data_IF_647602978266
#
_entry.id   IF_647602978266
#
_cell.length_a   1.000
_cell.length_b   1.000
_cell.length_c   1.000
_cell.angle_alpha   90.00
_cell.angle_beta   90.00
_cell.angle_gamma   90.00
#
_symmetry.space_group_name_H-M   'P 1'
#
loop_
_entity.id
_entity.type
_entity.pdbx_description
1 polymer ?
#
# COMPACT_ATOMS: atom_id res chain seq x y z
N UNK A 1 -4.08 -34.31 -6.94
CA UNK A 1 -4.75 -33.89 -8.07
C UNK A 1 -4.25 -32.82 -9.30
N UNK A 2 -4.27 -33.43 -10.62
CA UNK A 2 -3.56 -33.14 -11.66
C UNK A 2 -4.29 -31.85 -12.05
N UNK A 3 -3.78 -30.90 -12.34
CA UNK A 3 -4.43 -29.51 -12.96
C UNK A 3 -4.31 -29.66 -14.23
N UNK A 4 -5.59 -30.03 -15.25
CA UNK A 4 -5.05 -30.94 -16.67
C UNK A 4 -6.29 -29.84 -17.29
N UNK A 5 -6.60 -28.70 -16.93
CA UNK A 5 -7.24 -27.19 -17.63
C UNK A 5 -7.05 -25.90 -16.57
N UNK A 6 -6.35 -25.33 -17.02
CA UNK A 6 -6.09 -23.80 -16.56
C UNK A 6 -7.49 -23.31 -16.19
N UNK A 7 -7.73 -22.78 -15.31
CA UNK A 7 -9.07 -22.04 -14.37
C UNK A 7 -9.41 -21.12 -15.78
N UNK A 8 -11.02 -21.08 -16.06
CA UNK A 8 -11.68 -19.94 -16.85
C UNK A 8 -11.89 -18.96 -16.36
N UNK A 9 -11.18 -18.59 -14.67
CA UNK A 9 -11.01 -17.22 -14.19
C UNK A 9 -9.85 -16.60 -13.74
N UNK A 10 -10.18 -15.34 -13.74
CA UNK A 10 -8.96 -15.13 -12.84
C UNK A 10 -9.14 -14.41 -11.70
N UNK A 11 -8.14 -14.76 -10.52
CA UNK A 11 -8.17 -13.37 -9.34
C UNK A 11 -8.01 -12.24 -9.17
N UNK A 12 -8.60 -11.59 -8.76
CA UNK A 12 -8.22 -9.87 -9.12
C UNK A 12 -8.29 -8.97 -7.39
N UNK A 13 -6.85 -8.68 -7.19
CA UNK A 13 -6.95 -8.15 -5.85
C UNK A 13 -6.62 -6.64 -6.12
N UNK A 14 -7.83 -5.70 -5.88
CA UNK A 14 -8.35 -4.70 -6.04
C UNK A 14 -7.52 -3.60 -5.10
N UNK A 15 -6.06 -3.80 -4.69
CA UNK A 15 -5.73 -2.91 -3.56
C UNK A 15 -5.80 -1.53 -3.61
N UNK A 16 -5.38 -0.87 -2.42
CA UNK A 16 -5.90 0.40 -2.30
C UNK A 16 -4.54 1.09 -2.95
N UNK A 17 -3.36 0.40 -2.66
CA UNK A 17 -1.67 1.22 -3.35
C UNK A 17 -1.83 0.98 -4.52
N UNK A 18 -1.26 -1.24 -4.90
CA UNK A 18 -1.28 -1.80 -5.86
C UNK A 18 -2.31 -2.68 -6.02
N UNK A 19 -2.66 -3.19 -7.09
CA UNK A 19 -3.48 -3.99 -7.55
C UNK A 19 -3.00 -5.34 -8.33
N UNK A 20 -3.21 -6.42 -8.03
CA UNK A 20 -2.51 -7.68 -8.84
C UNK A 20 -3.61 -8.01 -9.65
N UNK A 21 -3.22 -9.04 -10.56
CA UNK A 21 -4.16 -10.26 -11.04
C UNK A 21 -3.61 -11.70 -11.25
N UNK A 22 -4.07 -12.56 -10.53
CA UNK A 22 -3.48 -13.84 -11.32
C UNK A 22 -4.53 -14.95 -11.96
N UNK A 23 -4.13 -15.79 -12.40
CA UNK A 23 -4.49 -17.21 -12.87
C UNK A 23 -3.73 -18.26 -13.20
N UNK A 24 -4.25 -18.97 -12.59
CA UNK A 24 -3.63 -20.66 -12.10
C UNK A 24 -3.61 -21.29 -13.26
N UNK A 25 -2.25 -21.82 -13.41
CA UNK A 25 -1.75 -22.76 -14.62
C UNK A 25 -0.81 -23.17 -14.09
N UNK A 26 -0.79 -24.84 -14.68
CA UNK A 26 -0.23 -25.90 -14.68
C UNK A 26 1.43 -25.70 -14.84
N UNK A 27 2.47 -25.27 -14.21
CA UNK A 27 4.05 -24.81 -14.05
C UNK A 27 4.50 -23.58 -14.44
N UNK A 28 3.37 -22.90 -14.24
CA UNK A 28 3.88 -21.54 -14.47
C UNK A 28 3.43 -20.74 -12.59
N UNK A 29 3.58 -19.13 -12.64
CA UNK A 29 3.31 -18.56 -11.77
C UNK A 29 2.17 -18.08 -11.89
N UNK A 30 1.21 -18.02 -10.48
CA UNK A 30 -0.41 -17.70 -11.05
C UNK A 30 -0.18 -16.29 -10.77
N UNK A 31 0.91 -15.30 -10.73
CA UNK A 31 0.31 -14.05 -10.65
C UNK A 31 1.15 -13.21 -12.43
N UNK A 32 -0.19 -12.72 -12.45
CA UNK A 32 0.38 -11.97 -14.28
C UNK A 32 1.29 -10.47 -13.86
N UNK A 33 1.83 -10.40 -15.45
CA UNK A 33 2.76 -9.36 -15.09
C UNK A 33 1.76 -8.10 -15.77
N UNK A 34 1.34 -7.30 -15.24
CA UNK A 34 0.48 -6.43 -15.30
C UNK A 34 1.23 -5.03 -16.14
N UNK A 35 2.08 -4.22 -15.61
CA UNK A 35 2.97 -3.28 -16.30
C UNK A 35 4.42 -3.67 -16.32
N UNK A 36 4.99 -3.49 -17.50
CA UNK A 36 6.58 -3.38 -17.91
C UNK A 36 7.41 -4.26 -16.95
N UNK A 37 6.63 -5.70 -16.86
CA UNK A 37 7.09 -6.81 -16.65
C UNK A 37 6.70 -6.96 -15.28
N UNK A 38 6.30 -5.98 -14.77
CA UNK A 38 5.86 -6.23 -12.66
C UNK A 38 4.69 -6.60 -12.77
N UNK A 39 4.48 -7.46 -11.67
CA UNK A 39 3.16 -8.21 -11.03
C UNK A 39 2.46 -7.60 -10.49
N UNK A 40 2.81 -6.36 -10.17
CA UNK A 40 1.47 -5.49 -9.69
C UNK A 40 1.16 -4.04 -10.47
N UNK A 41 0.07 -3.84 -10.70
CA UNK A 41 -0.47 -2.19 -11.05
C UNK A 41 -0.31 -1.06 -10.07
N UNK A 42 -0.16 0.05 -10.05
CA UNK A 42 -0.49 0.96 -8.92
C UNK A 42 -1.57 0.98 -9.30
N UNK A 43 -2.57 1.34 -8.23
CA UNK A 43 -4.28 1.70 -8.17
C UNK A 43 -4.04 3.66 -8.17
N UNK A 44 -3.94 3.78 -9.50
CA UNK A 44 -3.66 5.23 -9.62
C UNK A 44 -4.11 5.43 -11.23
N UNK A 45 -4.88 6.84 -11.48
CA UNK A 45 -5.00 7.24 -12.64
C UNK A 45 -4.77 8.24 -12.54
N UNK A 46 -3.95 9.28 -14.01
CA UNK A 46 -3.38 10.04 -13.98
C UNK A 46 -4.52 10.89 -15.24
N UNK A 47 -4.61 12.00 -15.21
CA UNK A 47 -5.67 12.78 -16.68
C UNK A 47 -4.63 13.65 -16.31
N UNK A 48 -3.89 13.98 -17.65
CA UNK A 48 -2.45 14.38 -18.21
C UNK A 48 -3.90 15.47 -18.57
N UNK A 49 -3.37 16.58 -18.59
CA UNK A 49 -4.23 17.98 -18.97
C UNK A 49 -3.40 18.67 -20.24
N UNK A 50 -2.12 18.25 -20.23
CA UNK A 50 -1.18 18.86 -21.38
C UNK A 50 -1.11 18.68 -22.76
N UNK A 51 -1.09 16.87 -22.13
CA UNK A 51 -1.56 16.36 -23.47
C UNK A 51 -2.56 15.50 -23.47
N UNK A 52 -3.74 16.06 -22.53
CA UNK A 52 -5.57 15.68 -22.83
C UNK A 52 -5.88 13.53 -22.88
N UNK A 53 -4.33 12.99 -22.51
CA UNK A 53 -4.54 11.82 -22.23
C UNK A 53 -4.96 11.36 -20.67
N UNK A 54 -5.14 10.25 -20.69
CA UNK A 54 -5.39 9.24 -19.05
C UNK A 54 -4.82 8.10 -19.18
N UNK A 55 -3.52 8.13 -17.94
CA UNK A 55 -2.97 7.22 -17.82
C UNK A 55 -2.99 6.11 -16.44
N UNK A 56 -2.55 5.07 -16.77
CA UNK A 56 -2.88 3.94 -15.39
C UNK A 56 -1.64 3.72 -15.40
N UNK A 57 -1.80 3.27 -14.07
CA UNK A 57 -0.43 2.29 -13.04
C UNK A 57 0.65 3.39 -12.92
N UNK A 58 1.99 2.65 -13.42
CA UNK A 58 3.40 3.55 -13.26
C UNK A 58 3.33 4.22 -14.64
N UNK A 59 2.56 4.32 -15.52
CA UNK A 59 2.56 5.10 -16.69
C UNK A 59 1.74 6.58 -16.36
N UNK A 60 0.93 6.74 -15.42
CA UNK A 60 0.27 8.03 -14.55
C UNK A 60 1.13 8.32 -13.78
N UNK A 61 1.73 7.31 -12.98
CA UNK A 61 2.38 8.10 -11.85
C UNK A 61 4.07 8.57 -12.53
N UNK A 62 4.50 8.34 -13.35
CA UNK A 62 5.62 8.94 -14.14
C UNK A 62 5.33 10.34 -14.69
N UNK A 63 3.71 10.33 -15.32
CA UNK A 63 4.02 11.58 -15.94
C UNK A 63 3.78 12.96 -14.39
N UNK A 64 2.97 12.48 -13.41
CA UNK A 64 2.80 13.20 -12.35
C UNK A 64 3.98 13.60 -12.06
N UNK A 65 5.33 12.61 -12.13
CA UNK A 65 6.58 12.81 -11.14
C UNK A 65 7.51 13.92 -12.12
N UNK A 66 7.45 13.67 -13.32
CA UNK A 66 7.65 14.38 -14.18
C UNK A 66 7.53 15.95 -14.52
N UNK A 67 6.29 16.72 -14.00
CA UNK A 67 5.45 17.50 -13.35
C UNK A 67 4.58 17.81 -14.31
N UNK A 68 4.09 17.48 -15.19
CA UNK A 68 2.61 17.36 -16.31
C UNK A 68 2.00 18.15 -15.50
N UNK A 69 1.25 19.22 -15.98
CA UNK A 69 -0.36 19.51 -15.07
C UNK A 69 -1.29 18.58 -15.68
N UNK A 70 -1.86 18.03 -14.33
CA UNK A 70 -3.00 16.88 -14.54
C UNK A 70 -3.65 16.69 -13.63
N UNK A 71 -4.73 16.02 -13.14
CA UNK A 71 -4.38 15.35 -11.93
C UNK A 71 -5.08 14.17 -11.78
N UNK A 72 -3.97 13.79 -10.41
CA UNK A 72 -3.85 12.63 -9.99
C UNK A 72 -4.66 11.81 -9.20
N UNK A 73 -5.51 10.49 -9.32
CA UNK A 73 -6.41 10.03 -8.40
C UNK A 73 -5.61 8.33 -7.84
N UNK A 74 -5.50 8.39 -6.60
CA UNK A 74 -5.14 7.24 -5.75
C UNK A 74 -6.21 6.65 -5.14
N UNK A 75 -5.88 5.97 -4.05
CA UNK A 75 -6.81 5.30 -2.86
C UNK A 75 -8.11 5.74 -3.23
N UNK A 76 -8.77 4.38 -4.85
CA UNK A 76 -9.54 4.51 -5.08
C UNK A 76 -10.54 3.77 -4.45
N UNK A 77 -10.14 2.56 -4.16
CA UNK A 77 -10.60 1.25 -3.31
C UNK A 77 -10.74 1.96 -2.29
N UNK A 78 -10.64 3.27 -1.46
CA UNK A 78 -10.96 3.82 -0.60
C UNK A 78 -12.15 4.30 -0.20
N UNK A 79 -12.90 4.57 -1.69
CA UNK A 79 -13.79 5.46 -1.82
C UNK A 79 -15.02 4.47 -1.97
N UNK A 80 -14.99 3.02 -1.89
CA UNK A 80 -15.54 1.97 -2.01
C UNK A 80 -16.63 2.33 -0.20
N UNK A 81 -17.68 1.98 -0.02
CA UNK A 81 -18.80 2.41 0.65
C UNK A 81 -18.55 3.44 1.57
N UNK A 82 -17.78 4.61 1.26
CA UNK A 82 -17.72 6.13 1.29
C UNK A 82 -18.83 7.17 1.08
N UNK A 83 -19.16 7.81 1.39
CA UNK A 83 -20.32 8.51 1.06
C UNK A 83 -20.29 9.58 0.11
N UNK A 84 -18.84 9.46 -0.27
CA UNK A 84 -18.29 10.37 -1.38
C UNK A 84 -18.16 9.23 -2.50
N UNK A 85 -18.47 8.54 -2.47
CA UNK A 85 -18.60 7.15 -4.02
C UNK A 85 -19.70 8.02 -4.47
N UNK A 86 -20.27 8.33 -4.78
CA UNK A 86 -21.81 8.97 -5.29
C UNK A 86 -21.09 10.40 -5.80
N UNK A 87 -20.31 11.01 -5.50
CA UNK A 87 -19.46 12.14 -5.95
C UNK A 87 -18.84 12.24 -7.27
N UNK A 88 -18.93 13.55 -8.17
CA UNK A 88 -18.46 13.87 -8.94
C UNK A 88 -16.90 14.63 -8.56
N UNK A 89 -16.17 14.78 -9.88
CA UNK A 89 -15.04 15.17 -10.02
C UNK A 89 -14.82 15.70 -11.04
N UNK A 90 -13.83 16.92 -10.78
CA UNK A 90 -13.93 17.69 -12.56
C UNK A 90 -12.20 17.13 -13.15
N UNK A 91 -12.44 16.48 -13.77
CA UNK A 91 -10.99 16.27 -14.94
C UNK A 91 -11.53 16.64 -16.24
N UNK A 92 -10.13 17.13 -16.94
CA UNK A 92 -10.04 17.65 -18.01
C UNK A 92 -11.60 18.18 -18.31
N UNK A 93 -11.91 19.55 -17.68
CA UNK A 93 -13.13 20.08 -18.29
C UNK A 93 -14.45 19.10 -18.61
N UNK A 94 -14.30 17.60 -17.69
CA UNK A 94 -15.61 17.25 -17.95
C UNK A 94 -15.60 16.65 -16.19
N UNK A 95 -17.05 16.68 -15.91
CA UNK A 95 -17.55 16.03 -14.50
C UNK A 95 -17.52 14.25 -14.59
N UNK A 96 -16.98 13.73 -14.26
CA UNK A 96 -17.00 12.34 -13.63
C UNK A 96 -17.31 11.84 -12.55
N UNK A 97 -18.02 10.90 -12.63
CA UNK A 97 -18.25 9.99 -11.09
C UNK A 97 -16.82 9.26 -10.75
N UNK A 98 -16.88 8.86 -9.53
CA UNK A 98 -15.88 7.96 -9.08
C UNK A 98 -16.31 6.62 -9.37
N UNK A 99 -18.12 6.28 -9.88
CA UNK A 99 -17.76 5.08 -10.03
C UNK A 99 -17.08 4.38 -11.52
N UNK A 100 -17.62 5.83 -12.35
CA UNK A 100 -16.87 6.08 -13.96
C UNK A 100 -15.37 5.78 -13.61
N UNK A 101 -14.67 6.22 -12.87
CA UNK A 101 -13.56 6.05 -12.60
C UNK A 101 -12.55 4.80 -11.91
N UNK A 102 -13.81 3.87 -11.34
CA UNK A 102 -13.18 2.91 -10.84
C UNK A 102 -13.61 2.06 -12.08
N UNK A 103 -14.42 2.17 -12.81
CA UNK A 103 -14.90 1.22 -14.10
C UNK A 103 -13.81 1.11 -14.89
N UNK A 104 -13.36 2.43 -15.24
CA UNK A 104 -11.80 2.62 -16.46
C UNK A 104 -10.79 2.10 -15.60
N UNK A 105 -10.70 2.38 -14.19
CA UNK A 105 -9.93 1.42 -13.58
C UNK A 105 -9.66 -0.14 -13.75
N UNK A 106 -10.93 -0.83 -13.01
CA UNK A 106 -11.01 -1.61 -13.36
C UNK A 106 -11.00 -2.55 -14.95
N UNK A 107 -11.51 -2.02 -15.65
CA UNK A 107 -11.62 -1.92 -17.31
C UNK A 107 -9.78 -2.19 -17.81
N UNK A 108 -8.94 -1.11 -17.30
CA UNK A 108 -7.51 -1.39 -17.63
C UNK A 108 -7.09 -2.48 -17.19
N UNK A 109 -7.33 -2.58 -15.70
CA UNK A 109 -6.99 -4.09 -15.10
C UNK A 109 -7.19 -5.46 -15.69
N UNK A 110 -8.05 -5.44 -15.94
CA UNK A 110 -8.78 -6.62 -17.18
C UNK A 110 -8.15 -7.19 -18.31
N UNK A 111 -8.26 -5.69 -18.60
CA UNK A 111 -7.18 -5.68 -20.12
C UNK A 111 -6.09 -6.02 -20.08
N UNK A 112 -5.35 -5.44 -19.26
CA UNK A 112 -3.65 -5.95 -19.05
C UNK A 112 -3.48 -7.07 -18.54
N UNK A 113 -4.76 -8.01 -17.49
CA UNK A 113 -4.74 -8.80 -17.08
C UNK A 113 -5.00 -10.59 -18.51
N UNK A 114 -5.81 -9.83 -19.22
CA UNK A 114 -5.60 -10.46 -20.65
C UNK A 114 -5.06 -10.60 -21.80
N UNK A 115 -4.47 -9.57 -21.93
CA UNK A 115 -3.47 -9.17 -22.63
C UNK A 115 -1.68 -10.15 -22.38
N UNK A 116 -1.83 -10.14 -20.71
CA UNK A 116 -0.68 -10.67 -20.56
C UNK A 116 -0.84 -12.44 -19.77
N UNK A 117 -2.14 -13.19 -20.23
CA UNK A 117 -2.49 -14.18 -20.22
C UNK A 117 -3.33 -14.81 -21.59
N UNK A 118 -2.67 -13.68 -23.01
CA UNK A 118 -2.86 -13.98 -24.21
C UNK A 118 -4.31 -14.84 -24.25
N UNK A 119 -5.42 -14.26 -23.55
CA UNK A 119 -6.92 -15.00 -23.47
C UNK A 119 -7.51 -13.82 -23.40
N UNK A 120 -9.29 -14.51 -23.10
CA UNK A 120 -10.19 -13.22 -22.26
C UNK A 120 -10.24 -13.93 -20.67
N UNK A 121 -11.25 -13.22 -19.82
CA UNK A 121 -11.41 -13.74 -19.06
C UNK A 121 -13.42 -13.27 -18.64
N UNK A 122 -14.14 -14.19 -18.73
CA UNK A 122 -15.51 -13.76 -18.56
C UNK A 122 -15.64 -13.78 -16.87
N UNK A 123 -15.00 -14.61 -16.20
CA UNK A 123 -14.97 -15.03 -14.14
C UNK A 123 -14.02 -14.59 -13.88
N UNK A 124 -14.44 -14.08 -12.26
CA UNK A 124 -13.43 -13.38 -11.55
C UNK A 124 -13.56 -13.87 -10.02
N UNK A 125 -12.44 -13.91 -9.10
CA UNK A 125 -12.75 -13.94 -8.04
C UNK A 125 -12.12 -12.61 -7.49
N UNK A 126 -12.69 -11.54 -6.79
CA UNK A 126 -12.39 -10.67 -6.40
C UNK A 126 -12.09 -10.20 -4.61
N UNK A 127 -11.21 -10.06 -4.56
CA UNK A 127 -10.60 -9.79 -2.98
C UNK A 127 -11.42 -9.00 -2.64
N UNK A 128 -11.63 -9.11 -1.08
CA UNK A 128 -12.62 -7.67 -0.29
C UNK A 128 -11.78 -8.32 0.74
N UNK A 129 -11.93 -6.57 1.39
CA UNK A 129 -11.29 -6.48 2.98
C UNK A 129 -12.48 -7.35 3.94
N UNK A 130 -12.30 -7.27 5.39
CA UNK A 130 -13.14 -8.10 5.93
C UNK A 130 -14.55 -7.19 5.88
N UNK A 131 -14.22 -5.81 6.28
CA UNK A 131 -15.19 -4.75 6.20
C UNK A 131 -14.79 -3.84 5.05
N UNK A 132 -15.47 -3.54 3.98
CA UNK A 132 -15.18 -1.75 3.43
C UNK A 132 -15.62 -0.77 4.33
N UNK A 133 -17.07 -0.70 5.09
CA UNK A 133 -17.70 -0.14 6.18
C UNK A 133 -17.45 -0.93 7.64
N UNK A 134 -16.78 -0.07 8.35
CA UNK A 134 -16.94 -0.15 9.81
C UNK A 134 -18.07 -0.40 10.41
N UNK A 135 -18.99 -1.43 11.15
CA UNK A 135 -19.91 -1.04 12.01
C UNK A 135 -20.87 -0.87 11.26
N UNK A 136 -21.54 -0.75 9.82
CA UNK A 136 -22.14 -0.96 9.59
C UNK A 136 -22.62 -2.24 8.12
N UNK A 137 -23.68 -3.32 8.37
CA UNK A 137 -23.75 -3.97 7.28
C UNK A 137 -24.29 -3.96 6.15
N UNK A 138 -25.17 -2.65 6.09
CA UNK A 138 -25.83 -2.46 5.39
C UNK A 138 -25.03 -1.59 3.96
N UNK A 139 -24.00 -0.52 4.70
CA UNK A 139 -23.28 -0.28 3.60
C UNK A 139 -21.92 -0.98 3.05
N UNK A 140 -21.26 -2.04 4.13
CA UNK A 140 -20.81 -3.19 3.73
C UNK A 140 -20.95 -3.99 2.18
N UNK A 141 -22.40 -4.15 2.57
CA UNK A 141 -22.88 -5.02 1.32
C UNK A 141 -23.16 -3.77 0.35
N UNK A 142 -23.48 -2.81 0.34
CA UNK A 142 -23.22 -2.26 -0.52
C UNK A 142 -22.24 -1.90 -1.74
N UNK A 143 -21.13 -1.36 -0.70
CA UNK A 143 -19.50 -1.77 -1.23
C UNK A 143 -19.32 -2.87 -2.06
N UNK A 144 -19.72 -3.83 -1.38
CA UNK A 144 -19.57 -4.98 -2.31
C UNK A 144 -20.00 -5.03 -3.23
N UNK A 145 -21.86 -4.61 -3.02
CA UNK A 145 -22.23 -4.75 -4.43
C UNK A 145 -22.14 -3.68 -5.97
N UNK A 146 -21.73 -2.68 -5.32
CA UNK A 146 -20.49 -1.50 -5.93
C UNK A 146 -19.74 -1.98 -6.70
N UNK A 147 -18.78 -2.67 -6.22
CA UNK A 147 -17.56 -3.18 -6.70
C UNK A 147 -17.72 -4.33 -7.89
N UNK A 148 -18.80 -5.21 -7.67
CA UNK A 148 -19.40 -6.52 -8.13
C UNK A 148 -20.21 -5.55 -9.40
N UNK A 149 -21.30 -4.67 -9.47
CA UNK A 149 -21.44 -3.87 -10.30
C UNK A 149 -20.48 -3.56 -11.70
N UNK A 150 -19.97 -2.80 -11.16
CA UNK A 150 -18.32 -2.40 -11.54
C UNK A 150 -18.04 -3.27 -12.48
N UNK A 151 -17.32 -4.74 -11.63
CA UNK A 151 -16.79 -5.66 -12.13
C UNK A 151 -17.45 -6.30 -13.56
N UNK A 152 -19.24 -6.14 -13.25
CA UNK A 152 -19.96 -6.83 -14.54
C UNK A 152 -20.05 -5.54 -15.58
N UNK A 153 -19.63 -4.25 -15.32
CA UNK A 153 -19.66 -3.65 -16.17
C UNK A 153 -18.37 -3.47 -17.29
N UNK A 154 -17.42 -4.06 -16.83
CA UNK A 154 -16.15 -4.56 -17.42
C UNK A 154 -15.80 -5.51 -18.00
N UNK A 155 -17.47 -6.24 -18.16
CA UNK A 155 -17.89 -7.30 -18.98
C UNK A 155 -17.52 -8.81 -18.65
N UNK A 156 -16.92 -8.66 -16.64
CA UNK A 156 -17.08 -10.09 -16.27
C UNK A 156 -18.73 -10.58 -15.70
N UNK A 157 -18.89 -11.58 -16.50
CA UNK A 157 -19.96 -12.23 -16.70
C UNK A 157 -20.66 -12.62 -14.95
N UNK A 158 -19.90 -13.68 -14.66
CA UNK A 158 -19.84 -14.26 -13.01
C UNK A 158 -18.25 -13.66 -12.54
N UNK A 159 -19.14 -12.93 -10.82
CA UNK A 159 -18.10 -12.15 -10.11
C UNK A 159 -18.37 -12.99 -8.97
N UNK A 160 -17.53 -13.23 -8.00
CA UNK A 160 -17.82 -14.18 -6.72
C UNK A 160 -16.16 -13.24 -5.80
N UNK A 161 -16.21 -13.37 -4.17
CA UNK A 161 -16.34 -12.84 -3.44
C UNK A 161 -14.97 -13.15 -2.55
N UNK A 162 -13.98 -13.09 -2.26
CA UNK A 162 -12.91 -13.92 -1.01
C UNK A 162 -12.72 -12.78 -0.39
N UNK A 163 -12.07 -13.07 1.24
CA UNK A 163 -12.20 -12.57 1.99
C UNK A 163 -10.03 -12.06 1.67
N UNK A 164 -9.68 -11.16 1.28
CA UNK A 164 -8.26 -10.64 1.46
C UNK A 164 -7.50 -11.37 2.70
N UNK A 165 -7.81 -11.19 3.59
CA UNK A 165 -6.69 -12.23 4.38
C UNK A 165 -6.63 -13.94 4.28
N UNK A 166 -7.48 -14.16 4.09
CA UNK A 166 -8.01 -15.68 3.53
C UNK A 166 -7.47 -15.83 2.38
N UNK A 167 -7.22 -15.23 1.50
CA UNK A 167 -6.37 -15.20 0.25
C UNK A 167 -4.91 -15.14 0.50
N UNK A 168 -4.61 -14.12 1.06
CA UNK A 168 -3.41 -13.63 1.64
C UNK A 168 -2.15 -14.67 2.27
N UNK A 169 -3.30 -15.76 3.42
CA UNK A 169 -2.87 -16.95 3.88
C UNK A 169 -2.94 -18.34 3.04
N UNK A 170 -3.20 -18.05 1.77
CA UNK A 170 -3.98 -19.57 1.28
C UNK A 170 -2.37 -20.16 0.48
N UNK A 171 -1.49 -20.41 1.23
CA UNK A 171 -0.80 -21.09 0.19
C UNK A 171 0.13 -21.63 2.09
N UNK A 172 -0.17 -20.81 2.98
CA UNK A 172 -0.68 -21.06 4.20
C UNK A 172 -1.32 -22.72 4.90
N UNK A 173 -2.74 -21.99 4.61
CA UNK A 173 -3.54 -22.87 4.78
C UNK A 173 -2.92 -24.34 4.24
N UNK A 174 -2.42 -24.53 3.33
CA UNK A 174 -2.65 -25.66 2.76
C UNK A 174 -1.11 -26.86 3.13
N UNK A 175 -0.37 -26.02 4.42
CA UNK A 175 0.92 -26.24 4.75
C UNK A 175 0.41 -26.73 6.33
N UNK A 176 -0.59 -26.37 6.78
CA UNK A 176 -1.37 -27.02 8.16
C UNK A 176 -2.20 -28.69 7.92
N UNK A 177 -1.57 -29.21 9.31
CA UNK A 177 -2.35 -30.11 9.18
C UNK A 177 -3.40 -30.62 10.26
N UNK A 178 -3.31 -28.86 10.73
CA UNK A 178 -4.76 -29.11 12.01
C UNK A 178 -5.25 -27.33 12.13
N UNK A 179 -6.49 -27.88 12.77
CA UNK A 179 -6.57 -26.21 12.79
C UNK A 179 -5.76 -25.38 13.64
N UNK A 180 -5.57 -24.12 13.23
CA UNK A 180 -4.63 -22.96 13.92
C UNK A 180 -5.46 -21.78 13.73
N UNK A 181 -5.20 -20.92 14.83
CA UNK A 181 -5.60 -19.60 14.95
C UNK A 181 -4.55 -18.94 14.18
N UNK A 182 -4.84 -17.68 13.05
CA UNK A 182 -3.80 -17.18 12.38
C UNK A 182 -4.20 -15.67 12.39
N UNK A 183 -2.96 -14.65 13.39
CA UNK A 183 -2.99 -13.49 12.63
C UNK A 183 -2.23 -13.30 11.37
N UNK A 184 -3.04 -12.90 10.09
CA UNK A 184 -2.94 -12.24 9.10
C UNK A 184 -2.42 -10.82 9.71
N UNK A 185 -1.06 -10.39 9.20
CA UNK A 185 -1.14 -8.43 9.62
C UNK A 185 -0.33 -8.02 8.04
N UNK A 186 -1.50 -7.08 7.52
CA UNK A 186 -1.35 -6.99 6.28
C UNK A 186 -0.75 -5.44 6.34
N UNK A 187 0.63 -4.98 6.28
CA UNK A 187 1.06 -3.99 6.23
C UNK A 187 1.66 -3.53 4.82
N UNK A 188 0.43 -2.23 4.33
CA UNK A 188 0.69 -1.57 2.69
C UNK A 188 0.98 -0.37 3.37
N UNK A 189 1.53 0.59 2.28
CA UNK A 189 1.90 1.46 1.88
C UNK A 189 1.00 2.68 3.03
N UNK A 190 0.01 2.83 3.33
CA UNK A 190 -0.83 3.87 3.82
C UNK A 190 -1.63 3.12 5.11
N UNK A 191 -1.99 1.92 5.24
CA UNK A 191 -2.78 1.61 6.20
C UNK A 191 -1.78 0.06 6.80
N UNK A 192 -2.14 -0.63 8.41
CA UNK A 192 -1.49 -1.78 8.47
C UNK A 192 -3.13 -2.73 9.21
N UNK A 193 -3.56 -3.68 8.30
CA UNK A 193 -4.19 -3.98 8.70
C UNK A 193 -4.25 -5.37 9.43
N UNK A 194 -4.97 -5.83 10.23
CA UNK A 194 -4.92 -7.03 10.86
C UNK A 194 -6.29 -7.85 11.05
N UNK A 195 -6.48 -9.31 10.78
CA UNK A 195 -7.39 -10.43 10.80
C UNK A 195 -7.36 -11.37 11.72
N UNK A 196 -7.90 -11.28 12.54
CA UNK A 196 -7.40 -12.76 13.62
C UNK A 196 -8.38 -14.07 12.59
N UNK A 197 -7.88 -14.79 11.89
CA UNK A 197 -8.84 -15.92 11.66
C UNK A 197 -8.58 -17.45 11.56
N UNK A 198 -9.44 -18.27 11.85
CA UNK A 198 -9.31 -19.83 11.68
C UNK A 198 -9.16 -20.50 10.15
N UNK A 199 -8.02 -20.83 10.21
CA UNK A 199 -7.54 -21.71 9.46
C UNK A 199 -7.49 -23.15 9.92
N UNK A 200 -8.15 -24.11 8.36
CA UNK A 200 -7.84 -25.85 9.37
C UNK A 200 -8.08 -26.24 7.63
N UNK A 201 -7.72 -27.54 7.52
CA UNK A 201 -7.51 -28.53 5.98
C UNK A 201 -9.33 -28.41 6.07
N UNK A 202 -9.95 -29.03 6.98
CA UNK A 202 -11.43 -29.06 6.86
C UNK A 202 -12.28 -27.42 6.18
N UNK A 203 -12.18 -26.10 7.32
CA UNK A 203 -12.31 -24.81 6.81
C UNK A 203 -12.17 -24.72 5.19
N UNK A 204 -10.87 -24.77 4.50
CA UNK A 204 -10.47 -24.68 3.73
C UNK A 204 -11.59 -25.21 2.18
N UNK A 205 -12.43 -25.94 3.08
CA UNK A 205 -13.23 -27.11 1.63
C UNK A 205 -14.87 -26.54 1.74
N UNK A 206 -14.81 -25.29 2.64
CA UNK A 206 -16.35 -24.45 2.96
C UNK A 206 -16.20 -23.29 2.02
N UNK A 207 -17.46 -22.98 1.13
CA UNK A 207 -17.31 -22.22 0.27
C UNK A 207 -17.29 -20.64 0.75
N UNK A 208 -18.76 -20.09 2.25
CA UNK A 208 -18.65 -19.39 3.09
C UNK A 208 -17.65 -19.45 4.08
N UNK A 209 -16.66 -18.61 4.26
CA UNK A 209 -15.49 -18.69 5.10
C UNK A 209 -15.83 -17.81 6.17
N UNK A 210 -16.63 -16.51 6.19
CA UNK A 210 -17.11 -15.71 6.81
C UNK A 210 -17.00 -16.03 8.30
N UNK A 211 -17.23 -17.28 8.96
CA UNK A 211 -17.29 -17.34 10.11
C UNK A 211 -15.41 -18.03 10.66
N UNK A 212 -14.73 -18.00 9.94
CA UNK A 212 -13.37 -17.98 9.65
C UNK A 212 -12.97 -17.03 10.35
N UNK A 213 -13.31 -15.52 10.04
CA UNK A 213 -12.99 -14.28 11.19
C UNK A 213 -13.23 -14.16 11.77
N UNK A 214 -12.66 -14.15 13.14
CA UNK A 214 -13.14 -13.97 14.20
C UNK A 214 -12.57 -12.46 14.48
N UNK A 215 -12.18 -11.54 14.11
CA UNK A 215 -12.04 -10.25 14.21
C UNK A 215 -11.14 -9.24 13.25
N UNK A 216 -11.24 -8.46 12.83
CA UNK A 216 -10.73 -7.52 12.28
C UNK A 216 -9.98 -6.29 13.11
N UNK A 217 -9.57 -5.50 12.70
CA UNK A 217 -8.95 -4.18 13.10
C UNK A 217 -7.61 -3.61 11.84
N UNK A 218 -7.92 -1.90 12.23
CA UNK A 218 -6.80 -1.45 11.16
C UNK A 218 -6.32 -0.46 11.97
N UNK A 219 -5.01 0.41 10.97
CA UNK A 219 -4.62 1.65 11.30
C UNK A 219 -4.51 2.35 10.43
N UNK A 220 -4.61 3.88 10.46
CA UNK A 220 -3.78 4.28 9.29
C UNK A 220 -2.27 4.70 9.09
N UNK A 221 -1.48 4.15 9.54
CA UNK A 221 0.15 3.67 10.14
C UNK A 221 0.34 2.51 8.62
N UNK A 222 1.14 3.29 7.43
CA UNK A 222 1.98 2.58 6.83
C UNK A 222 3.00 2.63 6.53
N UNK A 223 3.85 1.59 5.37
CA UNK A 223 5.39 2.27 5.03
C UNK A 223 5.52 3.63 4.58
N UNK A 224 4.40 4.82 4.15
CA UNK A 224 4.84 5.57 3.85
C UNK A 224 4.95 6.34 5.28
N UNK A 225 4.41 6.27 6.37
CA UNK A 225 4.54 7.04 7.84
C UNK A 225 5.91 6.52 8.08
N UNK A 226 6.54 5.44 8.22
CA UNK A 226 7.72 4.78 8.36
C UNK A 226 9.20 5.52 7.26
N UNK A 227 8.52 6.08 6.37
CA UNK A 227 9.30 7.05 5.38
C UNK A 227 9.30 8.18 5.72
N UNK A 228 8.39 8.64 6.14
CA UNK A 228 7.99 10.19 6.75
C UNK A 228 8.79 10.41 7.64
N UNK A 229 8.81 9.39 8.90
CA UNK A 229 9.78 9.35 9.99
C UNK A 229 11.06 9.65 9.72
N UNK A 230 11.46 8.34 8.80
CA UNK A 230 13.06 7.94 8.97
C UNK A 230 13.74 9.24 7.81
N UNK A 231 12.52 9.88 7.00
CA UNK A 231 12.99 11.17 6.51
C UNK A 231 12.97 12.67 7.18
N UNK A 232 12.27 12.60 8.16
CA UNK A 232 11.71 14.02 9.29
C UNK A 232 13.44 13.81 10.17
N UNK A 233 13.67 12.26 10.76
CA UNK A 233 14.89 11.93 11.77
C UNK A 233 16.51 12.00 11.17
N UNK A 234 16.31 11.53 9.97
CA UNK A 234 17.87 11.59 9.12
C UNK A 234 18.27 12.35 8.07
N UNK A 235 17.38 12.37 6.99
CA UNK A 235 17.39 13.34 6.01
C UNK A 235 17.22 14.37 6.04
N UNK A 236 16.00 15.18 6.31
CA UNK A 236 15.72 17.00 6.53
C UNK A 236 16.09 17.00 6.96
N UNK A 237 16.96 16.84 8.13
CA UNK A 237 18.03 18.09 9.36
C UNK A 237 19.41 18.24 8.12
N UNK A 238 20.00 17.42 7.17
CA UNK A 238 20.52 17.70 6.02
C UNK A 238 20.40 18.84 4.77
N UNK A 239 18.95 19.47 5.41
CA UNK A 239 18.24 19.97 4.36
C UNK A 239 17.93 21.50 5.15
N UNK A 240 18.30 21.51 6.32
CA UNK A 240 17.94 22.59 7.43
C UNK A 240 16.88 22.03 8.78
N UNK A 241 16.23 21.11 8.37
CA UNK A 241 15.09 20.58 9.55
C UNK A 241 15.67 20.93 10.69
N UNK A 242 15.13 21.35 11.52
CA UNK A 242 15.69 21.63 13.22
C UNK A 242 16.71 22.89 13.06
N UNK A 243 17.27 23.05 12.25
CA UNK A 243 18.39 24.15 12.37
C UNK A 243 17.56 25.59 13.02
N UNK A 244 18.22 26.50 13.21
CA UNK A 244 18.03 27.40 14.09
C UNK A 244 18.25 28.97 12.86
N UNK A 245 17.22 29.94 13.15
CA UNK A 245 17.27 31.32 12.95
C UNK A 245 18.40 31.71 13.60
N UNK A 246 18.94 33.07 12.98
CA UNK A 246 20.35 33.79 13.97
C UNK A 246 18.76 34.40 15.32
N UNK A 247 17.86 34.87 15.10
CA UNK A 247 17.03 34.65 16.43
C UNK A 247 16.59 33.88 17.49
N UNK A 248 17.53 32.43 17.14
CA UNK A 248 17.52 31.15 17.80
C UNK A 248 16.36 30.41 17.81
N UNK A 249 15.24 31.00 17.20
CA UNK A 249 13.85 29.89 16.84
C UNK A 249 14.03 28.87 15.32
N UNK A 250 13.55 27.66 15.90
CA UNK A 250 13.61 26.81 14.84
C UNK A 250 13.32 27.21 13.75
N UNK A 251 14.03 26.57 12.15
CA UNK A 251 13.01 26.58 11.02
C UNK A 251 11.73 26.14 11.22
N UNK A 252 10.65 26.57 10.39
CA UNK A 252 9.37 26.14 10.45
C UNK A 252 9.24 24.83 9.93
N UNK A 253 8.54 23.68 10.70
CA UNK A 253 8.60 22.57 9.89
C UNK A 253 8.09 21.98 9.04
N UNK A 254 6.98 22.87 8.59
CA UNK A 254 5.81 22.65 7.55
C UNK A 254 6.74 22.16 6.43
N UNK A 255 7.31 22.55 5.65
CA UNK A 255 8.02 22.63 4.39
C UNK A 255 8.51 21.03 4.40
N UNK A 256 9.49 20.58 5.76
CA UNK A 256 10.30 19.57 5.82
C UNK A 256 9.29 18.53 5.83
N UNK A 257 8.18 18.46 6.66
CA UNK A 257 6.65 17.57 6.38
C UNK A 257 5.96 17.47 5.18
N UNK A 258 6.11 18.67 4.72
CA UNK A 258 5.71 18.56 3.09
C UNK A 258 6.99 17.78 2.39
N UNK A 259 8.05 17.85 2.09
CA UNK A 259 8.86 16.97 1.47
C UNK A 259 8.65 15.80 1.99
N UNK A 260 8.64 15.46 3.28
CA UNK A 260 9.37 14.10 3.67
C UNK A 260 7.39 12.85 3.74
N UNK A 261 6.31 14.06 3.05
CA UNK A 261 5.33 13.47 2.77
C UNK A 261 5.21 13.40 1.37
N UNK A 262 4.95 12.16 0.62
CA UNK A 262 5.12 11.93 -1.10
C UNK A 262 3.99 12.60 -1.60
N UNK A 263 2.41 12.92 -1.07
CA UNK A 263 0.92 13.53 -1.52
C UNK A 263 1.29 15.15 -1.43
N UNK A 264 1.83 15.23 -0.71
CA UNK A 264 2.19 17.00 -0.22
C UNK A 264 3.89 17.52 -1.19
N UNK A 265 4.51 17.14 -1.56
CA UNK A 265 5.64 17.05 -1.67
C UNK A 265 5.78 18.24 -3.24
N UNK A 266 4.56 18.19 -3.74
CA UNK A 266 4.79 19.65 -4.70
C UNK A 266 4.20 20.92 -4.36
N UNK A 267 3.67 20.98 -2.72
CA UNK A 267 3.52 22.05 -1.98
C UNK A 267 4.64 22.77 -1.76
N UNK A 268 5.70 22.33 -2.02
CA UNK A 268 7.39 22.89 -1.85
C UNK A 268 7.79 23.30 -2.95
N UNK A 269 7.43 23.15 -4.29
CA UNK A 269 7.47 24.12 -5.68
C UNK A 269 6.41 25.12 -5.67
N UNK A 270 5.55 25.57 -4.80
CA UNK A 270 4.82 26.89 -5.20
C UNK A 270 5.53 27.86 -4.82
N UNK A 271 5.46 29.39 -5.98
CA UNK A 271 5.95 30.23 -5.50
C UNK A 271 5.64 31.37 -3.93
N UNK A 272 4.96 30.96 -3.36
CA UNK A 272 4.54 31.21 -2.17
C UNK A 272 5.88 30.76 -1.15
N UNK A 273 5.80 29.27 -1.28
CA UNK A 273 6.81 28.39 -0.19
C UNK A 273 8.37 28.88 -1.14
N UNK A 274 8.51 29.07 -2.01
CA UNK A 274 9.89 29.83 -2.90
C UNK A 274 9.85 31.42 -2.30
N UNK A 275 9.07 32.04 -1.75
CA UNK A 275 9.37 33.43 -1.51
C UNK A 275 9.29 33.28 0.22
N UNK A 276 8.67 32.47 0.44
CA UNK A 276 8.95 32.17 2.16
C UNK A 276 10.09 31.92 3.07
N UNK A 277 11.13 30.74 2.13
CA UNK A 277 12.31 30.25 2.06
C UNK A 277 12.92 31.22 1.82
N UNK A 278 13.15 31.65 1.09
CA UNK A 278 13.95 32.92 0.33
C UNK A 278 14.07 34.10 1.52
N UNK A 279 13.19 34.34 2.27
CA UNK A 279 13.14 35.04 3.77
C UNK A 279 13.74 34.82 4.38
N UNK A 280 13.19 33.37 4.48
CA UNK A 280 14.12 32.80 5.81
C UNK A 280 15.94 32.41 5.92
N UNK A 281 16.47 32.44 4.62
CA UNK A 281 17.37 32.45 4.34
C UNK A 281 18.30 33.43 4.58
N UNK A 282 18.15 34.25 4.83
CA UNK A 282 19.04 35.49 4.84
C UNK A 282 18.85 35.39 6.57
N UNK A 283 17.63 34.83 7.30
CA UNK A 283 18.17 34.49 8.77
C UNK A 283 18.22 33.25 9.07
N UNK A 284 19.01 32.67 8.48
CA UNK A 284 19.46 31.18 8.42
C UNK A 284 20.99 31.14 9.38
N UNK A 285 20.92 29.95 10.55
CA UNK A 285 22.55 29.49 10.64
C UNK A 285 23.14 28.50 10.05
N UNK A 286 22.13 28.08 9.44
CA UNK A 286 22.94 26.80 8.17
C UNK A 286 22.44 27.31 6.65
N UNK A 287 23.48 27.90 5.97
CA UNK A 287 23.21 28.25 4.93
C UNK A 287 23.24 26.71 4.03
N UNK A 288 24.54 26.50 3.98
CA UNK A 288 24.67 24.96 3.03
C UNK A 288 23.84 24.04 3.43
N UNK A 289 22.63 23.79 4.37
CA UNK A 289 21.87 22.84 4.43
C UNK A 289 20.43 23.66 3.38
N UNK A 290 20.14 25.20 3.34
CA UNK A 290 19.74 25.65 2.72
C UNK A 290 19.95 25.54 1.35
N UNK A 291 21.02 25.74 0.75
CA UNK A 291 21.43 25.65 -0.55
C UNK A 291 20.95 24.67 -0.86
N UNK A 292 21.28 23.34 -0.51
CA UNK A 292 20.89 21.99 -0.90
C UNK A 292 19.26 21.93 -0.78
N UNK A 293 18.52 22.47 0.24
CA UNK A 293 16.97 22.51 -0.09
C UNK A 293 16.70 23.43 -0.96
N UNK A 294 17.27 24.50 -1.40
CA UNK A 294 17.14 25.20 -2.81
C UNK A 294 17.23 24.66 -3.93
N UNK A 295 18.17 23.90 -4.07
CA UNK A 295 18.41 22.88 -5.21
C UNK A 295 17.42 22.00 -5.33
N UNK A 296 16.84 21.26 -3.91
CA UNK A 296 16.47 20.04 -3.91
C UNK A 296 15.05 20.81 -4.37
N UNK A 297 14.07 22.03 -4.20
CA UNK A 297 12.96 22.65 -4.66
C UNK A 297 13.59 23.09 -6.03
N UNK A 298 14.08 23.87 -6.86
CA UNK A 298 14.20 24.37 -7.90
C UNK A 298 14.46 22.70 -8.75
N UNK A 299 15.70 21.47 -8.68
CA UNK A 299 15.20 20.82 -9.13
C UNK A 299 14.13 19.72 -9.53
N UNK A 300 13.22 20.45 -8.61
CA UNK A 300 12.13 19.32 -8.53
C UNK A 300 12.12 17.95 -7.77
N UNK A 301 13.39 17.78 -7.00
CA UNK A 301 13.62 16.70 -6.83
C UNK A 301 13.47 15.62 -5.59
N UNK A 302 11.96 16.26 -4.78
CA UNK A 302 11.94 15.93 -3.64
C UNK A 302 11.18 14.54 -4.09
N UNK A 303 10.19 13.79 -5.02
CA UNK A 303 9.65 12.57 -5.19
C UNK A 303 11.42 11.13 -5.10
N UNK A 304 12.53 12.24 -5.64
CA UNK A 304 13.27 11.46 -6.17
C UNK A 304 14.34 11.05 -4.40
N UNK A 305 14.24 11.77 -3.34
CA UNK A 305 14.45 12.03 -2.41
C UNK A 305 13.48 10.92 -1.59
N UNK A 306 12.53 11.45 -1.70
CA UNK A 306 11.25 10.38 -1.26
C UNK A 306 11.60 9.06 -1.15
N UNK A 307 12.34 8.76 -2.30
CA UNK A 307 12.63 7.20 -3.02
C UNK A 307 13.51 6.53 -1.90
N UNK A 308 14.88 7.86 -2.35
CA UNK A 308 15.77 7.37 -1.77
C UNK A 308 15.87 7.04 -0.13
N UNK A 309 14.75 7.61 0.17
CA UNK A 309 14.58 7.22 1.71
C UNK A 309 13.82 6.13 1.77
N UNK A 310 12.83 5.68 1.09
CA UNK A 310 12.38 4.18 0.44
C UNK A 310 12.73 2.87 0.75
N UNK A 311 14.00 2.79 -0.29
CA UNK A 311 14.92 2.09 -0.28
C UNK A 311 16.42 2.37 0.49
N UNK A 312 16.58 3.17 1.22
CA UNK A 312 16.89 3.08 2.71
C UNK A 312 16.27 2.63 4.02
N UNK A 313 14.96 2.97 3.67
CA UNK A 313 14.36 1.96 4.86
C UNK A 313 14.12 0.41 4.57
N UNK A 314 14.46 0.17 3.50
CA UNK A 314 13.91 -1.19 2.81
C UNK A 314 15.49 -2.19 3.18
N UNK A 315 16.45 -1.52 3.30
CA UNK A 315 17.71 -1.61 3.21
C UNK A 315 18.41 -1.70 4.74
N UNK A 316 17.56 -1.09 5.58
CA UNK A 316 17.47 -1.17 7.35
C UNK A 316 16.82 -2.22 7.77
N UNK A 317 15.80 -2.59 6.97
CA UNK A 317 15.04 -3.95 7.35
C UNK A 317 15.96 -5.10 7.10
N UNK A 318 16.93 -5.27 6.23
CA UNK A 318 17.85 -6.32 6.75
C UNK A 318 19.25 -5.85 6.80
N UNK A 319 19.47 -4.95 7.10
CA UNK A 319 20.93 -4.68 7.53
C UNK A 319 20.89 -3.27 8.67
N UNK A 320 21.76 -3.18 9.68
CA UNK A 320 22.62 -2.23 10.80
C UNK A 320 22.34 -0.69 9.92
N UNK A 321 22.61 -0.61 8.80
CA UNK A 321 23.11 0.07 7.88
C UNK A 321 22.76 0.64 6.54
N UNK A 322 22.35 1.78 6.24
CA UNK A 322 21.66 2.45 4.70
C UNK A 322 23.03 3.81 4.36
N UNK A 323 23.19 3.38 3.05
CA UNK A 323 24.19 4.76 2.72
C UNK A 323 23.18 5.63 1.86
N UNK A 324 23.16 6.57 1.79
CA UNK A 324 22.23 7.46 0.47
C UNK A 324 23.47 8.07 -0.25
N UNK A 325 23.10 7.81 -1.62
CA UNK A 325 23.71 8.79 -2.37
C UNK A 325 22.97 10.23 -2.97
N UNK A 326 23.68 11.17 -2.42
CA UNK A 326 22.28 12.84 -2.46
C UNK A 326 23.26 13.27 -3.34
N UNK A 327 23.94 12.82 -4.51
CA UNK A 327 24.54 13.47 -5.24
C UNK A 327 23.45 15.17 -6.02
N UNK A 328 22.57 14.65 -6.05
CA UNK A 328 21.87 15.72 -6.52
C UNK A 328 21.39 17.15 -5.48
N UNK A 329 21.81 16.48 -4.31
CA UNK A 329 21.71 17.61 -2.89
C UNK A 329 23.12 18.82 -3.11
N UNK A 330 24.05 17.90 -3.40
CA UNK A 330 25.61 18.04 -3.54
C UNK A 330 26.74 17.08 -3.90
N UNK A 331 27.65 17.87 -5.13
CA UNK A 331 28.56 16.80 -5.26
C UNK A 331 29.14 15.91 -3.92
N UNK A 332 29.46 14.28 -3.86
CA UNK A 332 29.77 13.32 -3.34
C UNK A 332 29.30 13.29 -2.07
N UNK A 333 28.11 14.33 -2.10
CA UNK A 333 27.55 13.79 -0.62
C UNK A 333 26.76 12.51 -0.15
N UNK A 334 27.01 11.82 0.49
CA UNK A 334 26.67 10.43 1.39
C UNK A 334 26.00 10.62 2.72
N UNK A 335 24.99 9.94 2.86
CA UNK A 335 24.56 10.10 4.25
C UNK A 335 24.34 8.72 4.79
N UNK A 336 24.85 8.34 5.79
CA UNK A 336 24.73 6.82 6.57
C UNK A 336 23.43 7.24 7.60
N UNK A 337 22.41 6.56 7.22
CA UNK A 337 21.03 6.01 8.01
C UNK A 337 21.64 4.61 9.08
N UNK A 338 21.37 4.84 10.16
CA UNK A 338 21.42 3.18 11.29
C UNK A 338 19.62 2.95 11.52
N UNK A 339 20.37 1.67 11.62
CA UNK A 339 18.87 1.23 12.22
C UNK A 339 18.05 1.52 13.34
N UNK A 340 19.31 1.86 14.66
CA UNK A 340 19.19 2.49 15.53
C UNK A 340 18.01 3.99 15.36
N UNK A 341 18.85 4.43 14.81
CA UNK A 341 18.04 6.03 14.59
C UNK A 341 16.47 5.88 13.66
N UNK A 342 16.54 5.26 13.08
CA UNK A 342 15.34 4.43 12.35
C UNK A 342 13.57 4.27 13.30
N UNK A 343 14.54 3.39 14.24
CA UNK A 343 13.60 2.42 15.23
C UNK A 343 13.09 3.57 16.45
N UNK A 344 14.14 4.41 16.88
CA UNK A 344 14.01 5.43 17.30
C UNK A 344 12.79 6.75 16.98
N UNK A 345 12.76 6.62 15.66
CA UNK A 345 11.93 7.43 14.59
C UNK A 345 10.53 6.94 14.95
N UNK A 346 10.44 5.54 14.73
CA UNK A 346 9.59 5.02 14.30
C UNK A 346 8.56 4.38 15.92
N UNK A 347 9.29 4.09 16.44
CA UNK A 347 8.80 3.52 18.02
C UNK A 347 7.39 4.11 18.31
N UNK A 348 6.83 5.58 18.24
CA UNK A 348 5.31 6.14 18.37
C UNK A 348 4.54 5.43 17.47
N UNK A 349 4.39 4.79 16.31
CA UNK A 349 3.83 4.46 15.04
C UNK A 349 3.80 2.70 15.43
N UNK A 350 4.74 2.12 16.17
CA UNK A 350 4.81 0.81 16.27
C UNK A 350 4.00 0.45 17.32
N UNK A 351 4.21 1.63 18.02
CA UNK A 351 3.21 1.83 20.25
C UNK A 351 1.65 1.85 19.63
N UNK A 352 1.07 2.72 18.57
CA UNK A 352 -0.21 2.75 18.56
C UNK A 352 -0.74 1.56 17.62
N UNK A 353 0.56 0.53 16.47
CA UNK A 353 0.08 -0.50 16.24
C UNK A 353 -0.35 -1.54 17.24
N UNK A 354 0.69 -1.48 18.21
CA UNK A 354 0.31 -2.73 19.30
C UNK A 354 -0.73 -2.31 20.22
N UNK A 355 -1.54 -1.22 20.18
CA UNK A 355 -2.34 -0.83 20.98
C UNK A 355 -3.96 -1.36 19.90
N UNK A 356 -3.87 -1.12 18.74
CA UNK A 356 -4.83 -1.66 17.84
C UNK A 356 -4.89 -3.39 18.04
N UNK A 357 -3.46 -4.11 18.05
CA UNK A 357 -3.41 -4.83 18.01
C UNK A 357 -3.78 -5.88 19.11
N UNK A 358 -3.79 -5.43 20.74
CA UNK A 358 -4.35 -5.24 22.19
C UNK A 358 -6.18 -5.14 21.81
N UNK A 359 -6.35 -4.26 21.25
CA UNK A 359 -7.93 -3.70 21.04
C UNK A 359 -8.39 -5.07 20.33
N UNK A 360 -7.80 -5.35 19.72
CA UNK A 360 -8.11 -6.53 18.49
C UNK A 360 -8.65 -7.51 18.80
N UNK A 361 -7.72 -8.34 19.79
CA UNK A 361 -7.57 -9.64 20.65
C UNK A 361 -8.41 -9.86 21.49
N UNK A 362 -8.48 -8.33 21.94
CA UNK A 362 -9.76 -8.07 23.11
C UNK A 362 -11.48 -8.28 22.80
N UNK A 363 -11.44 -7.47 21.39
CA UNK A 363 -12.71 -7.96 20.54
C UNK A 363 -12.88 -9.28 19.94
N UNK A 364 -11.95 -9.69 19.99
CA UNK A 364 -11.70 -11.44 19.72
C UNK A 364 -12.21 -12.43 21.16
N UNK A 365 -11.88 -12.05 22.24
CA UNK A 365 -12.20 -12.29 23.20
C UNK A 365 -11.04 -13.45 23.61
N UNK A 366 -9.61 -12.95 22.70
CA UNK A 366 -8.69 -14.26 22.50
C UNK A 366 -7.83 -13.60 23.46
N UNK A 367 -7.41 -14.68 24.13
CA UNK A 367 -5.66 -14.36 24.92
C UNK A 367 -4.74 -14.58 23.73
N UNK A 368 -3.44 -13.74 24.54
CA UNK A 368 -2.63 -13.23 23.28
C UNK A 368 -1.63 -15.16 22.65
N UNK A 369 -1.50 -15.58 24.45
CA UNK A 369 -1.08 -17.20 24.18
C UNK A 369 -2.03 -18.45 23.45
N UNK A 370 -3.11 -17.67 22.90
CA UNK A 370 -4.24 -18.86 22.02
C UNK A 370 -3.74 -18.92 20.70
N UNK A 371 -3.13 -17.39 20.07
CA UNK A 371 -2.81 -17.53 18.62
C UNK A 371 -1.28 -17.55 18.13
N UNK A 372 -1.37 -19.20 17.36
CA UNK A 372 -0.37 -20.47 16.77
C UNK A 372 0.43 -19.41 16.10
N UNK A 373 -0.38 -18.48 15.01
CA UNK A 373 0.99 -17.69 13.87
C UNK A 373 0.72 -16.68 13.85
N UNK A 374 1.72 -16.27 13.56
CA UNK A 374 1.52 -14.16 12.80
C UNK A 374 2.11 -14.73 11.31
N UNK A 375 0.93 -14.28 10.43
CA UNK A 375 0.95 -14.22 9.33
C UNK A 375 1.84 -12.97 8.68
N UNK A 376 2.51 -12.24 7.85
CA UNK A 376 3.47 -11.45 7.47
C UNK A 376 3.39 -11.24 6.28
N UNK A 377 2.12 -9.95 5.52
CA UNK A 377 1.92 -9.49 4.40
C UNK A 377 2.07 -8.52 3.96
N UNK A 378 2.74 -7.91 2.65
CA UNK A 378 2.78 -6.72 2.42
C UNK A 378 3.85 -5.52 2.88
N UNK A 379 4.65 -4.58 1.82
CA UNK A 379 5.64 -4.39 1.82
C UNK A 379 6.48 -3.80 3.11
N UNK A 380 5.65 -3.24 3.76
CA UNK A 380 6.36 -2.46 5.03
C UNK A 380 6.01 -3.38 6.19
N UNK A 381 5.78 -4.66 6.31
CA UNK A 381 5.92 -5.75 7.08
C UNK A 381 6.92 -6.03 7.49
N UNK A 382 8.44 -6.46 6.56
CA UNK A 382 9.75 -5.78 6.62
C UNK A 382 10.08 -4.91 7.60
N UNK A 383 9.43 -4.03 8.36
CA UNK A 383 10.04 -3.11 9.31
C UNK A 383 10.54 -4.22 10.72
N UNK A 384 11.87 -4.14 11.04
CA UNK A 384 12.63 -5.17 12.35
C UNK A 384 11.67 -4.90 13.67
N UNK A 385 11.38 -3.27 14.27
CA UNK A 385 10.69 -2.53 15.12
C UNK A 385 9.58 -3.48 15.34
N UNK A 386 8.64 -3.50 14.20
CA UNK A 386 7.28 -3.55 13.74
C UNK A 386 7.16 -5.34 14.27
N UNK A 387 7.55 -5.99 13.46
CA UNK A 387 7.70 -7.36 13.57
C UNK A 387 8.18 -7.96 15.34
N UNK A 388 9.27 -7.28 15.73
CA UNK A 388 9.47 -7.37 17.18
C UNK A 388 8.66 -7.46 17.98
N UNK A 389 7.80 -5.65 18.09
CA UNK A 389 6.58 -5.87 18.49
C UNK A 389 5.59 -6.32 18.59
N UNK A 390 5.30 -6.97 17.41
CA UNK A 390 4.16 -7.88 17.23
C UNK A 390 4.62 -9.55 18.49
N UNK A 391 5.64 -9.85 18.17
CA UNK A 391 6.45 -11.02 18.51
C UNK A 391 5.98 -10.83 19.76
N UNK A 392 6.81 -9.64 20.72
CA UNK A 392 6.17 -9.33 21.88
C UNK A 392 5.27 -9.05 22.76
N UNK A 393 3.68 -9.14 21.47
CA UNK A 393 2.51 -9.28 21.86
C UNK A 393 1.99 -10.69 21.60
N UNK A 394 2.58 -11.79 20.99
CA UNK A 394 2.19 -13.04 20.44
C UNK A 394 3.67 -13.66 20.86
N UNK A 395 3.47 -14.33 21.98
CA UNK A 395 5.59 -14.81 22.55
C UNK A 395 5.10 -16.10 21.97
N UNK A 396 4.01 -17.29 21.69
CA UNK A 396 3.93 -18.63 21.32
C UNK A 396 3.25 -18.60 20.02
N UNK A 397 3.68 -17.15 19.20
CA UNK A 397 3.15 -17.94 17.80
C UNK A 397 4.35 -17.63 16.73
N UNK A 398 3.89 -18.43 15.54
CA UNK A 398 5.45 -19.05 14.82
C UNK A 398 4.99 -17.63 14.02
N UNK A 399 6.27 -17.28 13.11
CA UNK A 399 6.37 -16.00 12.76
C UNK A 399 6.35 -16.43 10.97
N UNK A 400 5.50 -16.63 10.15
CA UNK A 400 5.60 -16.81 9.07
C UNK A 400 5.39 -15.75 8.44
N UNK A 401 6.74 -15.59 6.62
CA UNK A 401 6.61 -14.32 6.41
C UNK A 401 5.38 -15.33 4.41
N UNK A 402 4.55 -14.71 3.77
CA UNK A 402 4.05 -14.41 2.96
C UNK A 402 4.96 -13.74 2.15
N UNK A 403 4.62 -13.88 0.81
CA UNK A 403 5.05 -12.91 -0.60
C UNK A 403 4.32 -11.55 -0.25
N UNK A 404 5.49 -11.01 -0.26
CA UNK A 404 5.34 -9.75 0.42
C UNK A 404 4.47 -8.72 -0.98
N UNK A 405 4.65 -9.57 -2.02
CA UNK A 405 3.83 -8.53 -2.90
C UNK A 405 2.76 -9.75 -3.87
N UNK A 406 1.97 -9.75 -3.76
CA UNK A 406 0.74 -10.34 -4.60
C UNK A 406 0.50 -11.88 -3.96
N UNK A 407 0.36 -12.40 -2.23
CA UNK A 407 -0.08 -13.18 -1.99
C UNK A 407 -1.57 -13.19 -2.15
N UNK A 408 -2.30 -12.27 -1.61
CA UNK A 408 -3.68 -12.08 -2.30
C UNK A 408 -4.10 -12.35 -3.60
N UNK A 409 -3.26 -12.02 -4.65
CA UNK A 409 -3.73 -12.38 -6.08
C UNK A 409 -3.61 -13.48 -5.96
N UNK A 410 -2.60 -14.50 -6.12
CA UNK A 410 -2.43 -15.98 -5.98
C UNK A 410 -3.16 -16.45 -5.37
N UNK A 411 -3.67 -16.31 -4.29
CA UNK A 411 -4.66 -16.97 -3.14
C UNK A 411 -5.55 -16.54 -4.18
N UNK A 412 -6.29 -15.70 -4.42
CA UNK A 412 -7.55 -15.61 -5.43
C UNK A 412 -7.30 -16.28 -6.54
N UNK A 413 -6.24 -16.38 -7.26
CA UNK A 413 -6.04 -17.14 -8.52
C UNK A 413 -6.49 -18.68 -8.03
N UNK A 414 -6.06 -19.25 -7.24
CA UNK A 414 -6.17 -20.79 -6.85
C UNK A 414 -7.89 -20.50 -6.37
N UNK A 415 -8.62 -19.98 -5.58
CA UNK A 415 -9.73 -19.46 -5.31
C UNK A 415 -10.21 -19.60 -6.74
N UNK A 416 -10.28 -19.09 -7.58
CA UNK A 416 -10.66 -18.88 -9.14
C UNK A 416 -11.24 -20.01 -9.78
N UNK A 417 -9.77 -21.21 -9.33
CA UNK A 417 -9.89 -22.30 -10.18
C UNK A 417 -10.28 -23.18 -9.70
N UNK A 418 -10.65 -22.84 -7.80
CA UNK A 418 -11.60 -24.58 -7.11
C UNK A 418 -13.03 -23.43 -7.73
N UNK A 419 -13.22 -22.46 -7.69
CA UNK A 419 -15.26 -21.64 -8.18
C UNK A 419 -15.25 -21.94 -9.39
N UNK A 420 -14.12 -22.13 -10.55
CA UNK A 420 -14.53 -21.94 -11.90
C UNK A 420 -13.54 -22.68 -12.83
N UNK A 421 -13.34 -23.58 -12.55
CA UNK A 421 -12.37 -24.39 -13.33
C UNK A 421 -12.47 -25.81 -13.06
#
# INVERSE_FOLDING_TARGET
>A
MSVETPARACGIDFGTSNSTAGWLRPGQPPLLALEDGKLTLPSVIFFNADENTVSVGRAGLNEYLEGYEGRLMRALKSLLGSSQMEGRTEVQGRSKTYIELLTEFIAELKQRAEAAADRSFDQAVFGRPVFFVDDDTAADRKAEATLAAIARATGFREVSFQYEPIAAAYHYERQIDREELVLVADIGGGTSDFSLIRLSPQRARVADRRDDLLANGGVHIGGTNFDQQLSLAGVMPLLGYRSKLKRGIEMPSSYYTNLATWHTINQAYTRRTWADLQELYLDTQAPEAMDRLFKLIRERAGHWLAMQVEEAKIALSAGDSAILHLDRLAPDLRHTLTRIEFEQASTHLVERIGVTLSALLAKASMHCDAVDTVFFTGGASGVPLLRERIAALLPQARRIEGDLFGSIGAGLAVEAQRRFG
#
